data_IF_271325303006
#
_entry.id   IF_271325303006
#
_cell.length_a   1.000
_cell.length_b   1.000
_cell.length_c   1.000
_cell.angle_alpha   90.00
_cell.angle_beta   90.00
_cell.angle_gamma   90.00
#
_symmetry.space_group_name_H-M   'P 1'
#
loop_
_entity.id
_entity.type
_entity.pdbx_description
1 polymer ?
#
# COMPACT_ATOMS: atom_id res chain seq x y z
N UNK A 1 -40.41 -5.39 11.68
CA UNK A 1 -39.59 -5.03 10.47
C UNK A 1 -38.55 -4.20 10.30
N UNK A 2 -38.48 -2.81 11.31
CA UNK A 2 -37.56 -1.88 11.16
C UNK A 2 -36.02 -2.61 12.26
N UNK A 3 -36.67 -3.51 13.27
CA UNK A 3 -35.46 -4.15 14.23
C UNK A 3 -34.68 -4.74 13.57
N UNK A 4 -35.28 -5.76 12.58
CA UNK A 4 -34.38 -6.62 11.69
C UNK A 4 -33.45 -6.44 11.18
N UNK A 5 -34.04 -5.23 10.32
CA UNK A 5 -33.36 -4.70 9.11
C UNK A 5 -31.44 -3.70 10.00
N UNK A 6 -31.89 -3.50 10.88
CA UNK A 6 -30.79 -2.73 11.85
C UNK A 6 -29.48 -4.00 12.23
N UNK A 7 -30.18 -5.02 12.92
CA UNK A 7 -29.32 -5.79 13.29
C UNK A 7 -28.46 -6.25 11.95
N UNK A 8 -28.92 -6.88 10.32
CA UNK A 8 -28.33 -7.49 9.65
C UNK A 8 -27.29 -6.05 9.10
N UNK A 9 -26.99 -5.18 9.28
CA UNK A 9 -26.07 -3.91 8.87
C UNK A 9 -25.50 -3.90 9.82
N UNK A 10 -25.23 -4.67 11.00
CA UNK A 10 -23.92 -4.06 12.38
C UNK A 10 -23.05 -5.92 11.56
N UNK A 11 -23.90 -6.89 11.57
CA UNK A 11 -23.16 -8.43 11.28
C UNK A 11 -22.26 -8.24 9.78
N UNK A 12 -22.43 -7.16 8.99
CA UNK A 12 -21.60 -6.95 7.35
C UNK A 12 -20.78 -6.26 7.65
N UNK A 13 -20.07 -5.25 8.84
CA UNK A 13 -18.96 -4.80 9.09
C UNK A 13 -17.96 -5.54 9.73
N UNK A 14 -18.02 -7.41 9.76
CA UNK A 14 -16.97 -7.99 10.13
C UNK A 14 -16.27 -8.63 9.29
N UNK A 15 -16.33 -8.29 7.86
CA UNK A 15 -15.48 -8.97 7.61
C UNK A 15 -13.88 -9.26 7.93
N UNK A 16 -13.54 -10.49 7.46
CA UNK A 16 -11.63 -10.47 7.63
C UNK A 16 -10.54 -9.81 7.61
N UNK A 17 -10.31 -8.64 8.69
CA UNK A 17 -9.56 -7.83 8.41
C UNK A 17 -8.82 -8.86 8.03
N UNK A 18 -7.87 -8.19 6.71
CA UNK A 18 -6.66 -8.55 5.85
C UNK A 18 -5.15 -8.28 6.75
N UNK A 19 -4.59 -9.24 7.47
CA UNK A 19 -3.64 -9.46 7.89
C UNK A 19 -3.20 -8.39 7.28
N UNK A 20 -3.03 -6.63 7.45
CA UNK A 20 -1.50 -6.14 7.48
C UNK A 20 -0.27 -6.34 7.57
N UNK A 21 0.18 -7.08 7.05
CA UNK A 21 1.57 -7.93 7.15
C UNK A 21 2.55 -6.20 7.15
N UNK A 22 3.43 -5.77 8.34
CA UNK A 22 4.09 -4.61 8.02
C UNK A 22 4.96 -5.21 6.82
N UNK A 23 5.21 -4.42 5.94
CA UNK A 23 5.82 -4.21 5.11
C UNK A 23 7.05 -3.22 5.20
N UNK A 24 7.70 -3.98 5.81
CA UNK A 24 9.10 -3.04 6.32
C UNK A 24 10.28 -2.49 5.59
N UNK A 25 10.48 -3.36 4.19
CA UNK A 25 11.17 -3.11 3.55
C UNK A 25 10.62 -3.92 1.93
N UNK A 26 10.69 -2.74 0.93
CA UNK A 26 10.62 -2.96 -0.62
C UNK A 26 11.17 -2.85 -1.72
N UNK A 27 11.13 -3.59 -2.58
CA UNK A 27 11.95 -3.60 -3.89
C UNK A 27 11.07 -3.24 -4.66
N UNK A 28 11.01 -2.27 -5.72
CA UNK A 28 10.01 -1.92 -6.24
C UNK A 28 10.77 -2.38 -8.28
N UNK A 29 9.72 -2.70 -9.06
CA UNK A 29 10.22 -2.98 -10.02
C UNK A 29 8.87 -2.53 -11.18
N UNK A 30 9.68 -1.59 -12.00
CA UNK A 30 8.87 -0.93 -12.90
C UNK A 30 8.59 0.70 -12.43
N UNK A 31 8.71 1.59 -12.94
CA UNK A 31 8.68 3.10 -12.47
C UNK A 31 7.14 3.40 -12.29
N UNK A 32 5.98 3.06 -13.07
CA UNK A 32 4.95 3.36 -12.44
C UNK A 32 4.67 2.73 -11.03
N UNK A 33 4.62 1.42 -10.74
CA UNK A 33 4.67 0.85 -9.91
C UNK A 33 5.49 1.77 -8.53
N UNK A 34 6.44 2.00 -8.47
CA UNK A 34 7.39 3.27 -7.74
C UNK A 34 6.38 4.00 -7.71
N UNK A 35 6.24 4.85 -8.40
CA UNK A 35 5.47 6.02 -8.44
C UNK A 35 3.99 6.31 -7.33
N UNK A 36 3.19 4.50 -8.01
CA UNK A 36 2.53 4.02 -6.65
C UNK A 36 2.54 3.68 -5.46
N UNK A 37 3.77 3.50 -5.36
CA UNK A 37 4.45 3.09 -3.83
C UNK A 37 4.37 4.55 -3.05
N UNK A 38 5.30 5.67 -3.67
CA UNK A 38 5.16 6.73 -3.51
C UNK A 38 4.17 7.60 -3.15
N UNK A 39 2.79 7.62 -3.93
CA UNK A 39 1.60 7.79 -4.04
C UNK A 39 0.92 7.72 -2.55
N UNK A 40 1.39 6.47 -1.98
CA UNK A 40 0.74 6.00 -0.73
C UNK A 40 1.72 5.86 0.41
N UNK A 41 2.36 6.83 0.42
CA UNK A 41 3.64 7.32 1.53
C UNK A 41 3.84 6.17 2.25
N UNK A 42 4.76 5.40 1.22
CA UNK A 42 5.73 4.44 1.30
C UNK A 42 7.21 4.34 0.44
N UNK A 43 7.21 5.65 0.28
CA UNK A 43 8.51 5.68 -0.05
C UNK A 43 9.92 5.35 1.09
N UNK A 44 9.68 5.95 2.31
CA UNK A 44 10.53 5.10 3.52
C UNK A 44 10.83 3.93 3.24
N UNK A 45 10.09 3.04 3.19
CA UNK A 45 10.09 1.23 3.09
C UNK A 45 11.00 0.89 1.88
N UNK A 46 10.89 2.01 0.84
CA UNK A 46 11.22 1.47 -0.45
C UNK A 46 13.13 1.44 -0.08
N UNK A 47 13.41 -0.02 -0.46
CA UNK A 47 14.66 -0.21 0.03
C UNK A 47 15.93 -0.71 -1.00
N UNK A 48 14.91 -0.69 -2.21
CA UNK A 48 15.82 -1.05 -3.57
C UNK A 48 14.55 -0.56 -4.90
N UNK A 49 15.18 -0.28 -6.09
CA UNK A 49 14.42 0.03 -7.09
C UNK A 49 15.08 -0.72 -8.41
N UNK A 50 14.69 -0.67 -9.63
CA UNK A 50 15.10 -0.55 -10.56
C UNK A 50 15.45 0.84 -11.63
N UNK A 51 16.30 0.30 -12.59
CA UNK A 51 16.91 1.48 -13.65
C UNK A 51 15.78 2.45 -14.30
N UNK A 52 14.33 2.02 -13.60
CA UNK A 52 13.24 2.43 -14.72
C UNK A 52 12.72 3.37 -13.47
N UNK A 53 12.72 3.54 -12.51
CA UNK A 53 11.93 4.63 -11.21
C UNK A 53 12.93 5.44 -11.27
N UNK A 54 12.68 6.45 -11.82
CA UNK A 54 13.29 7.71 -11.91
C UNK A 54 12.26 8.90 -11.60
N UNK A 55 11.06 8.60 -10.72
CA UNK A 55 10.36 9.63 -10.47
C UNK A 55 10.06 9.11 -9.04
N UNK A 56 9.52 9.91 -7.88
CA UNK A 56 9.96 11.81 -8.01
C UNK A 56 11.91 11.27 -7.93
N UNK A 57 12.28 12.53 -8.22
CA UNK A 57 13.05 12.85 -7.80
C UNK A 57 13.96 12.46 -6.33
N UNK A 58 13.07 11.65 -5.78
CA UNK A 58 13.54 11.60 -4.34
C UNK A 58 13.89 10.24 -3.97
N UNK A 59 13.25 9.45 -4.99
CA UNK A 59 13.88 7.77 -5.39
C UNK A 59 15.01 8.00 -6.15
N UNK A 60 15.58 8.57 -6.37
CA UNK A 60 16.93 8.87 -6.65
C UNK A 60 18.27 8.76 -6.03
N UNK A 61 17.57 8.42 -4.23
CA UNK A 61 18.25 8.99 -3.43
C UNK A 61 18.64 6.90 -3.13
N UNK A 62 17.26 6.12 -3.28
CA UNK A 62 17.49 4.90 -2.90
C UNK A 62 18.17 4.57 -3.96
N UNK A 63 19.35 3.17 -3.32
CA UNK A 63 20.63 2.52 -4.12
C UNK A 63 19.93 1.02 -4.65
N UNK A 64 20.04 1.35 -5.75
CA UNK A 64 20.41 -0.11 -6.56
C UNK A 64 20.39 -1.77 -5.73
#
# INVERSE_FOLDING_TARGET
MILFFTIFVIAACSGPEAKQNDTHRIVSLGGAISETLVALDLLPNIVGRDVTSVFPEDLLEVQD
#
